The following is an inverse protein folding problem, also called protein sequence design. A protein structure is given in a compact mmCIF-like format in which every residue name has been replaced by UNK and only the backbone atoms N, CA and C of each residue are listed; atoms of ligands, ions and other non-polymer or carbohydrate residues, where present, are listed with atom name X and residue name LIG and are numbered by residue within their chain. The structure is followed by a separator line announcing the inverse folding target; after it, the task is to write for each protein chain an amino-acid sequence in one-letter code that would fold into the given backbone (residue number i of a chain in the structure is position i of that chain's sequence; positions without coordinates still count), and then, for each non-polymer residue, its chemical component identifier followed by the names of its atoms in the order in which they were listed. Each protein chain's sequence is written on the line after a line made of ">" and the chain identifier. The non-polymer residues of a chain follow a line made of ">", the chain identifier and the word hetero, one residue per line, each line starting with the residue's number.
data_IF_845489596275
#
_entry.id   IF_845489596275
#
_cell.length_a   1.000
_cell.length_b   1.000
_cell.length_c   1.000
_cell.angle_alpha   90.00
_cell.angle_beta   90.00
_cell.angle_gamma   90.00
#
_symmetry.space_group_name_H-M   'P 1'
#
loop_
_entity.id
_entity.type
_entity.pdbx_description
1 polymer ?
#
# COMPACT_ATOMS: atom_id res chain seq x y z
N UNK A 1 -36.83 -17.04 34.70
CA UNK A 1 -36.44 -16.05 33.85
C UNK A 1 -35.44 -16.54 32.65
N UNK A 2 -36.36 -16.41 31.58
CA UNK A 2 -34.92 -16.68 30.45
C UNK A 2 -34.09 -15.87 30.27
N UNK A 3 -32.93 -16.34 29.45
CA UNK A 3 -32.18 -15.17 29.60
C UNK A 3 -32.46 -14.86 27.66
N UNK A 4 -32.82 -13.37 27.71
CA UNK A 4 -32.58 -13.01 26.65
C UNK A 4 -31.71 -13.64 25.41
N UNK A 5 -32.28 -14.89 24.70
CA UNK A 5 -31.48 -15.12 23.44
C UNK A 5 -30.80 -13.80 22.70
N UNK A 6 -29.62 -13.21 22.31
CA UNK A 6 -29.20 -12.38 21.14
C UNK A 6 -29.53 -13.12 20.07
N UNK A 7 -30.38 -11.58 19.26
CA UNK A 7 -30.96 -12.56 18.27
C UNK A 7 -29.34 -12.65 17.64
N UNK A 8 -29.15 -13.61 16.96
CA UNK A 8 -28.23 -14.08 16.25
C UNK A 8 -27.96 -12.99 14.97
N UNK A 9 -26.96 -12.14 15.14
CA UNK A 9 -27.17 -10.98 13.79
C UNK A 9 -27.59 -11.55 12.63
N UNK A 10 -28.75 -11.43 12.20
CA UNK A 10 -28.90 -11.87 10.68
C UNK A 10 -28.12 -10.77 10.12
N UNK A 11 -27.85 -11.99 8.50
CA UNK A 11 -27.28 -11.44 7.58
C UNK A 11 -28.16 -10.25 6.98
N UNK A 12 -27.92 -9.00 6.56
CA UNK A 12 -28.43 -8.17 6.28
C UNK A 12 -29.30 -8.43 4.94
N UNK A 13 -30.49 -8.16 4.79
CA UNK A 13 -31.34 -8.37 3.92
C UNK A 13 -30.82 -8.36 2.18
N UNK A 14 -29.69 -6.72 1.94
CA UNK A 14 -29.42 -6.74 1.01
C UNK A 14 -28.11 -7.47 0.59
N UNK A 15 -26.88 -7.80 1.77
CA UNK A 15 -26.07 -8.91 1.84
C UNK A 15 -26.14 -10.51 1.45
N UNK A 16 -25.34 -11.08 0.97
CA UNK A 16 -25.71 -12.56 1.37
C UNK A 16 -23.93 -12.68 2.35
N UNK A 17 -24.32 -13.78 3.62
CA UNK A 17 -23.71 -14.29 4.03
C UNK A 17 -23.13 -15.78 3.89
N UNK A 18 -22.34 -16.16 4.26
CA UNK A 18 -21.85 -17.73 4.07
C UNK A 18 -20.77 -17.62 4.99
N UNK A 19 -20.31 -18.74 6.18
CA UNK A 19 -19.09 -18.98 6.80
C UNK A 19 -18.45 -17.96 7.09
N UNK A 20 -18.74 -16.95 7.95
CA UNK A 20 -18.09 -15.92 8.06
C UNK A 20 -17.97 -14.96 7.02
N UNK A 21 -17.99 -15.13 6.07
CA UNK A 21 -17.98 -14.15 4.60
C UNK A 21 -19.14 -13.13 4.55
N UNK A 22 -19.15 -12.06 3.86
CA UNK A 22 -20.10 -11.03 4.10
C UNK A 22 -20.19 -10.62 2.47
N UNK A 23 -20.87 -10.98 1.45
CA UNK A 23 -20.84 -10.10 0.21
C UNK A 23 -21.99 -9.39 -0.01
N UNK A 24 -21.29 -8.20 0.02
CA UNK A 24 -22.34 -6.85 0.17
C UNK A 24 -21.59 -5.93 -1.25
N UNK A 25 -20.67 -6.35 -2.31
CA UNK A 25 -20.36 -5.93 -2.93
C UNK A 25 -21.26 -5.25 -4.52
N UNK A 26 -21.16 -4.79 -5.21
CA UNK A 26 -21.98 -4.54 -6.76
C UNK A 26 -23.62 -4.20 -6.69
N UNK A 27 -23.85 -3.74 -5.65
CA UNK A 27 -25.10 -3.24 -5.06
C UNK A 27 -25.90 -2.11 -5.09
N UNK A 28 -24.62 -0.91 -5.85
CA UNK A 28 -24.97 0.71 -5.56
C UNK A 28 -25.00 0.54 -3.90
N UNK A 29 -24.55 0.07 -3.13
CA UNK A 29 -24.94 0.50 -1.84
C UNK A 29 -24.03 2.23 -1.47
N UNK A 30 -24.69 2.81 -0.60
CA UNK A 30 -24.31 4.71 0.10
C UNK A 30 -23.89 4.47 1.17
N UNK A 31 -24.17 3.13 1.66
CA UNK A 31 -23.59 3.10 3.13
C UNK A 31 -23.16 1.61 3.46
N UNK A 32 -22.47 1.10 4.33
CA UNK A 32 -22.72 -0.28 4.79
C UNK A 32 -23.97 -0.87 5.77
N UNK A 33 -24.35 -1.81 5.24
CA UNK A 33 -25.80 -1.90 6.24
C UNK A 33 -25.27 -2.45 7.68
N UNK A 34 -26.58 -2.11 8.56
CA UNK A 34 -26.27 -2.51 9.59
C UNK A 34 -26.94 -4.11 9.87
N UNK A 35 -26.64 -4.61 11.28
CA UNK A 35 -26.82 -5.74 11.59
C UNK A 35 -25.84 -7.02 10.73
N UNK A 36 -24.19 -6.70 10.65
CA UNK A 36 -23.13 -7.27 9.97
C UNK A 36 -23.10 -8.39 10.67
N UNK A 37 -23.30 -9.74 10.23
CA UNK A 37 -22.38 -11.04 11.71
C UNK A 37 -21.29 -10.68 12.72
N UNK A 38 -21.32 -10.72 13.36
CA UNK A 38 -19.62 -10.44 14.40
C UNK A 38 -19.20 -11.14 14.25
N UNK A 39 -19.29 -12.66 14.02
CA UNK A 39 -17.93 -13.77 13.50
C UNK A 39 -18.06 -13.70 12.35
N UNK A 40 -17.99 -12.55 11.27
CA UNK A 40 -17.78 -12.54 10.15
C UNK A 40 -16.25 -12.18 10.09
N UNK A 41 -15.22 -12.76 9.24
CA UNK A 41 -13.77 -12.64 9.15
C UNK A 41 -13.77 -11.70 8.15
N UNK A 42 -14.28 -11.80 6.83
CA UNK A 42 -14.03 -11.11 5.55
C UNK A 42 -15.49 -9.87 5.32
N UNK A 43 -14.90 -9.18 4.61
CA UNK A 43 -16.27 -8.18 3.85
C UNK A 43 -16.45 -7.79 2.77
N UNK A 44 -17.25 -8.35 1.98
CA UNK A 44 -16.94 -7.73 0.50
C UNK A 44 -17.73 -6.61 0.40
N UNK A 45 -17.37 -5.33 0.35
CA UNK A 45 -18.09 -3.79 0.25
C UNK A 45 -17.33 -3.37 -1.32
N UNK A 46 -16.95 -3.88 -2.36
CA UNK A 46 -16.19 -2.97 -3.23
C UNK A 46 -17.32 -2.69 -4.31
N UNK A 47 -17.00 -2.15 -5.10
CA UNK A 47 -17.90 -1.64 -6.20
C UNK A 47 -19.19 -1.03 -6.21
N UNK A 48 -18.97 0.10 -5.49
CA UNK A 48 -20.33 0.58 -4.58
C UNK A 48 -20.38 1.86 -4.88
N UNK A 49 -21.02 2.77 -3.65
CA UNK A 49 -20.87 4.10 -3.89
C UNK A 49 -21.20 4.69 -2.55
N UNK A 50 -19.94 3.57 -1.84
CA UNK A 50 -20.42 4.06 -0.18
C UNK A 50 -19.00 5.34 -0.22
N UNK A 51 -20.00 6.78 0.60
CA UNK A 51 -18.65 8.11 1.09
C UNK A 51 -18.39 7.55 2.33
N UNK A 52 -18.08 8.28 3.16
CA UNK A 52 -17.18 8.19 4.01
C UNK A 52 -18.01 8.66 5.55
N UNK A 53 -19.64 9.43 5.16
CA UNK A 53 -20.87 8.82 6.13
C UNK A 53 -21.41 7.90 5.88
N UNK A 54 -21.08 7.33 5.33
CA UNK A 54 -21.66 5.57 5.24
C UNK A 54 -21.04 4.45 5.78
N UNK A 55 -19.90 5.04 6.48
CA UNK A 55 -19.18 3.90 6.99
C UNK A 55 -19.15 4.59 8.72
N UNK A 56 -19.79 3.34 9.01
CA UNK A 56 -20.72 3.34 10.48
C UNK A 56 -19.24 3.16 11.51
N UNK A 57 -19.40 3.71 12.54
CA UNK A 57 -18.37 3.31 13.74
C UNK A 57 -18.75 1.87 14.26
N UNK A 58 -19.79 1.03 14.38
CA UNK A 58 -19.81 -0.32 14.25
C UNK A 58 -18.97 -0.55 14.31
N UNK A 59 -18.47 -0.79 12.73
CA UNK A 59 -17.22 -2.00 12.08
C UNK A 59 -15.85 -1.66 12.88
N UNK A 60 -15.83 -1.54 14.11
CA UNK A 60 -14.47 -1.05 14.96
C UNK A 60 -15.05 -2.17 15.84
N UNK A 61 -16.16 -2.83 15.87
CA UNK A 61 -17.12 -3.86 16.87
C UNK A 61 -16.15 -5.01 16.17
N UNK A 62 -16.55 -5.16 15.27
CA UNK A 62 -16.73 -6.25 14.31
C UNK A 62 -14.86 -6.94 14.12
N UNK A 63 -14.46 -7.78 15.41
CA UNK A 63 -13.28 -7.76 16.19
C UNK A 63 -12.58 -9.20 15.39
N UNK A 64 -13.58 -9.85 14.72
CA UNK A 64 -13.13 -11.16 13.98
C UNK A 64 -12.71 -10.91 12.19
N UNK A 65 -13.03 -9.63 12.12
CA UNK A 65 -12.42 -9.49 10.49
C UNK A 65 -10.95 -9.41 10.41
N UNK A 66 -10.83 -9.91 9.44
CA UNK A 66 -9.17 -9.93 9.19
C UNK A 66 -9.43 -9.00 7.60
N UNK A 67 -10.02 -9.11 6.81
CA UNK A 67 -10.00 -9.10 5.55
C UNK A 67 -11.21 -7.74 5.01
N UNK A 68 -11.33 -6.49 4.16
CA UNK A 68 -12.02 -5.73 4.19
C UNK A 68 -11.95 -4.82 2.78
N UNK A 69 -12.78 -5.42 2.08
CA UNK A 69 -13.25 -5.08 0.67
C UNK A 69 -13.58 -3.71 0.67
N UNK A 70 -12.71 -2.44 0.24
CA UNK A 70 -13.62 -1.73 0.10
C UNK A 70 -13.62 -0.54 -1.07
N UNK A 71 -12.42 -1.11 -2.30
CA UNK A 71 -11.87 -0.60 -3.53
C UNK A 71 -13.41 -0.39 -4.39
N UNK A 72 -12.87 0.45 -5.11
CA UNK A 72 -14.03 1.10 -6.52
C UNK A 72 -15.59 1.57 -5.78
N UNK A 73 -15.30 2.81 -4.69
CA UNK A 73 -16.33 3.40 -3.82
C UNK A 73 -15.87 5.03 -4.17
N UNK A 74 -16.73 5.61 -3.09
CA UNK A 74 -16.84 7.05 -3.29
C UNK A 74 -15.93 7.82 -1.77
N UNK A 75 -14.94 7.29 -0.99
CA UNK A 75 -14.85 7.21 0.42
C UNK A 75 -12.77 8.85 -0.27
N UNK A 76 -13.62 9.47 0.29
CA UNK A 76 -12.92 10.93 0.21
C UNK A 76 -11.77 10.85 1.01
N UNK A 77 -11.68 10.64 2.34
CA UNK A 77 -11.23 9.96 3.62
C UNK A 77 -10.47 8.99 3.66
N UNK A 78 -9.85 8.97 4.25
CA UNK A 78 -9.36 7.40 5.37
C UNK A 78 -10.39 6.69 6.13
N UNK A 79 -11.29 5.50 6.50
CA UNK A 79 -11.88 5.01 7.43
C UNK A 79 -11.57 5.15 8.65
N UNK A 80 -11.86 5.97 9.75
CA UNK A 80 -12.10 6.29 10.93
C UNK A 80 -11.68 5.02 11.46
N UNK A 81 -13.11 3.99 11.41
CA UNK A 81 -13.57 2.99 12.37
C UNK A 81 -13.42 1.95 11.87
N UNK A 82 -11.59 1.83 11.49
CA UNK A 82 -11.60 0.46 10.91
C UNK A 82 -12.10 -1.27 12.03
N UNK A 83 -11.91 -2.36 12.00
CA UNK A 83 -12.14 -3.11 12.53
C UNK A 83 -10.49 -3.46 13.38
N UNK A 84 -10.10 -3.80 14.34
CA UNK A 84 -8.86 -3.55 15.21
C UNK A 84 -7.93 -5.02 14.35
N UNK A 85 -8.30 -5.82 14.22
CA UNK A 85 -7.57 -6.82 13.91
C UNK A 85 -7.60 -6.91 12.47
N UNK A 86 -8.01 -6.44 11.58
CA UNK A 86 -7.35 -6.13 10.06
C UNK A 86 -5.69 -6.56 9.94
N UNK A 87 -5.77 -7.54 8.86
CA UNK A 87 -4.58 -7.77 8.57
C UNK A 87 -4.34 -7.72 6.68
N UNK A 88 -5.71 -7.11 6.12
CA UNK A 88 -5.68 -6.59 4.02
C UNK A 88 -7.10 -5.77 4.51
N UNK A 89 -5.97 -4.95 3.89
CA UNK A 89 -7.21 -3.65 3.49
C UNK A 89 -7.31 -3.14 2.35
N UNK A 90 -8.32 -2.87 1.46
CA UNK A 90 -8.35 -2.68 0.02
C UNK A 90 -9.18 -1.26 -0.08
N UNK A 91 -8.46 -0.53 -0.30
CA UNK A 91 -9.35 1.32 -0.67
C UNK A 91 -8.68 1.68 -2.06
N UNK A 92 -8.49 0.41 -3.31
CA UNK A 92 -7.89 1.23 -4.54
C UNK A 92 -9.18 2.05 -4.97
N UNK A 93 -9.09 2.67 -6.05
CA UNK A 93 -10.01 3.12 -6.65
C UNK A 93 -11.02 4.12 -6.13
N UNK A 94 -10.70 5.31 -4.85
CA UNK A 94 -10.89 5.77 -3.96
C UNK A 94 -10.56 7.19 -4.73
N UNK A 95 -10.82 8.02 -3.50
CA UNK A 95 -10.65 9.72 -3.64
C UNK A 95 -9.62 10.42 -2.00
N UNK A 96 -8.82 8.97 -1.96
CA UNK A 96 -8.31 9.71 -0.65
C UNK A 96 -7.03 10.05 -0.52
N UNK A 97 -6.87 11.33 0.22
CA UNK A 97 -5.70 12.12 0.24
C UNK A 97 -4.97 11.84 0.86
N UNK A 98 -5.18 11.66 2.22
CA UNK A 98 -4.29 11.42 3.73
C UNK A 98 -4.53 10.34 4.36
N UNK A 99 -3.17 9.00 4.19
CA UNK A 99 -3.50 8.24 5.20
C UNK A 99 -3.01 8.48 7.01
N UNK A 100 -3.56 8.85 8.09
CA UNK A 100 -3.58 9.38 8.89
C UNK A 100 -3.07 7.85 9.75
N UNK A 101 -2.20 8.48 10.41
CA UNK A 101 -1.22 7.49 11.51
C UNK A 101 -1.71 6.83 12.50
N UNK A 102 -2.81 7.92 13.06
CA UNK A 102 -3.41 7.72 14.24
C UNK A 102 -4.60 7.04 14.30
N UNK A 103 -5.01 6.53 12.87
CA UNK A 103 -5.72 5.35 12.93
C UNK A 103 -5.20 3.81 12.58
N UNK A 104 -4.28 3.82 11.79
CA UNK A 104 -3.42 2.65 11.66
C UNK A 104 -2.45 2.28 12.81
N UNK A 105 -2.40 3.34 14.06
CA UNK A 105 -2.25 3.11 14.99
C UNK A 105 -3.16 1.74 15.74
N UNK A 106 -3.90 1.77 15.25
CA UNK A 106 -5.16 1.28 15.97
C UNK A 106 -5.67 -0.05 15.21
N UNK A 107 -4.59 -0.20 14.01
CA UNK A 107 -4.74 -1.69 13.37
C UNK A 107 -3.52 -2.24 13.56
N UNK A 108 -2.76 -2.68 14.34
CA UNK A 108 -1.64 -3.21 14.27
C UNK A 108 -1.30 -4.55 13.50
N UNK A 109 -2.29 -4.90 13.28
CA UNK A 109 -2.41 -6.56 12.93
C UNK A 109 -1.76 -6.53 11.46
N UNK A 110 -1.83 -5.09 10.59
CA UNK A 110 -2.05 -4.73 9.47
C UNK A 110 -1.18 -5.07 8.45
N UNK A 111 -1.08 -6.51 7.49
CA UNK A 111 0.13 -6.76 6.61
C UNK A 111 -0.32 -6.21 5.21
N UNK A 112 -1.13 -6.05 4.79
CA UNK A 112 -1.95 -5.65 3.20
C UNK A 112 -2.02 -4.37 3.36
N UNK A 113 -1.81 -3.01 2.29
CA UNK A 113 -2.60 -2.39 2.28
C UNK A 113 -2.82 -1.49 1.04
N UNK A 114 -3.85 -1.72 0.50
CA UNK A 114 -3.83 -1.51 -1.02
C UNK A 114 -4.58 0.47 -0.88
N UNK A 115 -3.77 0.76 -1.84
CA UNK A 115 -4.27 2.39 -1.65
C UNK A 115 -4.23 3.31 -2.82
N UNK A 116 -3.83 2.09 -4.25
CA UNK A 116 -3.51 2.48 -5.47
C UNK A 116 -4.75 3.20 -6.11
N UNK A 117 -4.60 3.91 -7.20
CA UNK A 117 -5.79 4.76 -7.98
C UNK A 117 -6.57 5.54 -6.81
N UNK A 118 -5.63 6.43 -6.03
CA UNK A 118 -6.46 7.37 -5.19
C UNK A 118 -5.77 8.59 -5.22
N UNK A 119 -5.75 9.69 -4.82
CA UNK A 119 -5.25 11.05 -4.56
C UNK A 119 -4.31 11.05 -3.40
N UNK A 120 -3.67 10.36 -2.76
CA UNK A 120 -2.66 10.09 -1.57
C UNK A 120 -1.60 11.34 -1.84
N UNK A 121 -1.34 12.61 -1.63
CA UNK A 121 -0.03 13.38 -1.36
C UNK A 121 1.03 12.83 -0.52
N UNK A 122 2.60 13.22 -1.20
CA UNK A 122 3.44 13.12 0.17
C UNK A 122 2.81 14.00 1.16
N UNK A 123 2.25 14.84 1.37
CA UNK A 123 1.72 15.82 2.78
C UNK A 123 0.84 14.89 3.14
N UNK A 124 0.11 14.06 2.69
CA UNK A 124 -0.71 13.36 3.12
C UNK A 124 -0.54 11.95 3.97
N UNK A 125 0.96 12.02 3.89
CA UNK A 125 1.42 10.81 4.68
C UNK A 125 2.49 11.46 5.62
N UNK A 126 2.44 11.58 7.27
CA UNK A 126 2.98 11.85 8.00
C UNK A 126 4.42 11.04 8.30
N UNK A 127 5.76 11.50 8.39
CA UNK A 127 6.74 10.22 8.64
C UNK A 127 6.75 9.41 9.92
N UNK A 128 5.43 9.54 10.66
CA UNK A 128 5.49 8.40 11.40
C UNK A 128 4.46 7.71 11.75
N UNK A 129 3.36 7.99 10.15
CA UNK A 129 1.97 7.45 9.17
C UNK A 129 2.17 5.49 9.73
N UNK A 130 3.09 4.97 9.28
CA UNK A 130 3.32 3.58 9.43
C UNK A 130 3.90 2.72 11.09
N UNK A 131 4.11 4.04 11.86
CA UNK A 131 4.92 3.04 12.76
C UNK A 131 4.12 2.16 13.84
N UNK A 132 3.22 2.60 13.91
CA UNK A 132 1.89 1.73 14.62
C UNK A 132 1.49 0.24 13.83
N UNK A 133 2.11 -0.01 12.52
CA UNK A 133 1.64 -0.79 11.44
C UNK A 133 3.11 -1.66 11.37
N UNK A 134 3.62 -2.60 12.47
CA UNK A 134 5.04 -3.24 12.36
C UNK A 134 5.20 -4.62 11.67
N UNK A 135 3.90 -5.00 11.23
CA UNK A 135 3.40 -6.06 10.43
C UNK A 135 3.11 -5.91 8.75
N UNK A 136 3.24 -4.72 8.75
CA UNK A 136 2.98 -4.34 7.40
C UNK A 136 4.11 -4.98 6.00
N UNK A 137 3.65 -5.85 5.58
CA UNK A 137 4.79 -6.51 4.36
C UNK A 137 4.27 -6.03 3.22
N UNK A 138 3.47 -5.49 2.32
CA UNK A 138 3.15 -4.80 1.28
C UNK A 138 2.36 -3.84 1.65
N UNK A 139 2.62 -2.33 0.61
CA UNK A 139 2.00 -1.37 0.53
C UNK A 139 2.31 -0.73 -0.81
N UNK A 140 1.02 -1.33 -1.23
CA UNK A 140 0.31 -0.49 -2.57
C UNK A 140 0.23 1.02 -2.90
N UNK A 141 0.70 1.78 -3.13
CA UNK A 141 0.49 3.04 -3.64
C UNK A 141 0.63 3.54 -4.84
N UNK A 142 0.71 3.05 -5.91
CA UNK A 142 0.63 3.22 -7.34
C UNK A 142 -0.54 3.83 -7.67
N UNK A 143 -0.24 5.12 -9.38
CA UNK A 143 -1.25 5.79 -9.41
C UNK A 143 -1.48 6.30 -8.46
N UNK A 144 -1.23 7.39 -7.66
CA UNK A 144 -0.83 8.41 -6.52
C UNK A 144 -0.70 9.89 -6.90
N UNK A 145 -0.34 10.77 -6.42
CA UNK A 145 0.18 12.16 -6.08
C UNK A 145 1.30 12.26 -5.23
N UNK A 146 1.97 11.41 -4.98
CA UNK A 146 2.96 11.28 -4.16
C UNK A 146 4.15 11.54 -5.15
N UNK A 147 5.10 12.81 -4.39
CA UNK A 147 6.09 13.67 -5.11
C UNK A 147 7.50 13.65 -4.67
N UNK A 148 7.53 12.52 -3.24
CA UNK A 148 8.51 12.12 -2.71
C UNK A 148 8.38 10.27 -2.01
N UNK A 149 9.49 9.93 -2.00
CA UNK A 149 9.37 8.34 -0.85
C UNK A 149 8.84 8.69 -0.07
N UNK A 150 7.88 8.02 0.67
CA UNK A 150 7.24 8.36 2.25
C UNK A 150 8.59 7.63 3.21
N UNK A 151 8.31 8.85 4.49
CA UNK A 151 9.44 8.07 5.33
C UNK A 151 8.35 7.07 6.40
N UNK A 152 9.56 6.48 7.51
CA UNK A 152 8.87 5.72 8.28
C UNK A 152 8.16 4.30 7.73
N UNK A 153 8.78 4.11 6.73
CA UNK A 153 8.32 2.82 5.96
C UNK A 153 8.89 1.23 7.17
N UNK A 154 8.16 0.25 7.30
CA UNK A 154 7.68 -0.44 8.24
C UNK A 154 9.36 -1.33 7.52
N UNK A 155 10.20 -1.92 9.19
CA UNK A 155 11.47 -2.36 8.34
C UNK A 155 11.34 -3.72 8.03
N UNK A 156 9.72 -4.42 8.19
CA UNK A 156 9.29 -5.76 7.69
C UNK A 156 8.75 -5.85 6.04
N UNK A 157 9.23 -4.71 5.46
CA UNK A 157 8.09 -4.61 4.57
C UNK A 157 8.37 -5.42 3.22
N UNK A 158 7.91 -6.12 2.66
CA UNK A 158 8.75 -6.95 1.38
C UNK A 158 8.38 -6.78 0.17
N UNK A 159 7.29 -6.01 -0.11
CA UNK A 159 6.56 -5.52 -1.51
C UNK A 159 6.74 -3.69 -1.21
N UNK A 160 6.48 -2.94 -2.01
CA UNK A 160 6.52 -1.31 -2.22
C UNK A 160 6.46 -1.13 -3.72
N UNK A 161 5.17 -0.49 -4.07
CA UNK A 161 4.75 -0.30 -5.31
C UNK A 161 4.51 1.26 -5.20
N UNK A 162 5.23 2.18 -5.65
CA UNK A 162 5.11 3.49 -6.13
C UNK A 162 4.81 3.82 -7.29
N UNK A 163 5.06 3.35 -8.46
CA UNK A 163 4.48 3.02 -9.47
C UNK A 163 3.72 4.39 -9.99
N UNK A 164 4.08 4.32 -11.38
CA UNK A 164 2.55 5.68 -12.00
C UNK A 164 2.46 7.38 -10.62
N UNK A 165 3.19 7.57 -10.37
CA UNK A 165 3.30 8.93 -9.36
C UNK A 165 4.40 9.78 -10.03
N UNK A 166 4.49 11.12 -8.98
CA UNK A 166 4.87 11.93 -9.38
C UNK A 166 6.75 12.43 -8.84
N UNK A 167 6.96 11.35 -8.58
CA UNK A 167 8.16 11.00 -7.54
C UNK A 167 9.17 11.70 -8.21
N UNK A 168 9.66 12.60 -7.31
CA UNK A 168 11.22 13.75 -8.19
C UNK A 168 12.38 13.29 -7.16
N UNK A 169 11.53 13.24 -6.03
CA UNK A 169 13.10 13.28 -4.83
C UNK A 169 13.07 11.84 -3.70
N UNK A 170 13.93 11.29 -4.22
CA UNK A 170 14.44 10.10 -3.38
C UNK A 170 14.75 10.51 -1.79
N UNK A 171 14.44 10.28 -0.78
CA UNK A 171 15.45 10.72 0.01
C UNK A 171 16.58 10.04 0.58
N UNK A 172 17.84 10.19 1.12
CA UNK A 172 19.51 9.44 1.36
C UNK A 172 18.86 8.20 2.38
N UNK A 173 19.08 7.00 2.12
CA UNK A 173 19.39 5.93 2.98
C UNK A 173 17.76 5.47 2.95
N UNK A 174 16.72 5.72 2.22
CA UNK A 174 15.30 5.93 2.52
C UNK A 174 15.13 4.46 2.73
N UNK A 175 15.63 3.50 1.91
CA UNK A 175 15.23 1.92 1.66
C UNK A 175 16.37 1.08 2.91
N UNK A 176 17.06 1.81 3.00
CA UNK A 176 18.32 1.05 3.74
C UNK A 176 18.19 0.23 5.09
N UNK A 177 16.78 0.53 5.80
CA UNK A 177 16.33 -0.50 7.14
C UNK A 177 15.05 -1.48 5.89
N UNK A 178 14.80 -1.54 4.89
CA UNK A 178 13.95 -2.29 4.79
C UNK A 178 14.87 -3.79 4.11
N UNK A 179 15.18 -4.39 5.09
CA UNK A 179 16.41 -5.98 4.46
C UNK A 179 15.45 -6.84 4.16
N UNK A 180 14.10 -7.19 4.56
CA UNK A 180 13.12 -7.80 3.98
C UNK A 180 12.77 -7.64 2.47
N UNK A 181 12.85 -6.42 1.84
CA UNK A 181 12.51 -5.87 0.88
C UNK A 181 12.93 -6.78 0.02
N UNK A 182 11.99 -7.37 -1.13
CA UNK A 182 11.97 -8.57 -2.48
C UNK A 182 11.60 -7.49 -3.49
N UNK A 183 10.65 -6.19 -3.70
CA UNK A 183 10.14 -6.16 -4.62
C UNK A 183 9.83 -4.37 -4.81
N UNK A 184 10.55 -3.58 -5.64
CA UNK A 184 10.30 -2.07 -5.43
C UNK A 184 10.14 -1.61 -6.67
N UNK A 185 8.51 -1.52 -6.92
CA UNK A 185 8.53 -0.43 -8.00
C UNK A 185 8.65 1.05 -8.04
N UNK A 186 9.05 1.85 -9.08
CA UNK A 186 9.29 3.33 -9.02
C UNK A 186 9.06 3.50 -10.36
N UNK A 187 8.86 2.68 -11.02
CA UNK A 187 8.41 3.24 -12.58
C UNK A 187 7.52 4.16 -12.52
N UNK A 188 7.35 4.82 -14.54
CA UNK A 188 6.93 5.64 -14.27
C UNK A 188 6.60 6.97 -13.26
N UNK A 189 7.76 7.43 -12.83
CA UNK A 189 8.04 8.91 -12.17
C UNK A 189 8.66 9.71 -12.72
N UNK A 190 8.83 10.87 -11.95
CA UNK A 190 9.69 12.07 -12.58
C UNK A 190 11.13 11.92 -11.47
N UNK A 191 11.90 10.46 -12.00
CA UNK A 191 13.03 10.67 -10.64
C UNK A 191 14.42 10.66 -12.06
N UNK A 192 14.68 12.05 -11.45
CA UNK A 192 15.77 12.51 -12.63
C UNK A 192 17.45 11.82 -11.84
N UNK A 193 17.53 11.57 -10.67
CA UNK A 193 18.80 11.34 -9.82
C UNK A 193 18.14 10.30 -8.76
N UNK A 194 19.18 8.91 -8.62
CA UNK A 194 19.33 8.26 -7.33
C UNK A 194 20.38 8.95 -6.54
N UNK A 195 20.15 9.00 -4.90
CA UNK A 195 21.13 8.82 -4.00
C UNK A 195 22.26 8.56 -4.39
N UNK A 196 23.34 8.25 -3.99
CA UNK A 196 24.63 6.99 -3.80
C UNK A 196 24.15 5.98 -3.01
N UNK A 197 24.54 5.14 -3.21
CA UNK A 197 24.08 4.13 -1.96
C UNK A 197 22.28 3.67 -1.72
N UNK A 198 21.77 4.38 -2.45
CA UNK A 198 20.10 4.40 -2.16
C UNK A 198 19.56 3.08 -1.98
N UNK A 199 20.16 1.89 -2.48
CA UNK A 199 19.57 0.55 -2.62
C UNK A 199 20.77 -0.05 -1.24
N UNK A 200 21.97 0.04 -0.41
CA UNK A 200 22.52 -0.28 -0.29
C UNK A 200 21.73 -1.30 1.47
N UNK A 201 22.42 -2.78 1.42
CA UNK A 201 21.66 -2.73 2.42
C UNK A 201 20.22 -4.09 1.90
N UNK A 202 20.01 -4.01 0.93
CA UNK A 202 18.56 -4.60 0.59
C UNK A 202 18.98 -5.77 -0.32
N UNK A 203 19.68 -6.77 0.55
CA UNK A 203 19.92 -7.97 0.05
C UNK A 203 19.21 -9.02 -0.05
N UNK A 204 17.65 -8.51 0.06
CA UNK A 204 16.67 -9.43 -0.08
C UNK A 204 16.23 -9.49 -1.61
N UNK A 205 16.43 -8.27 -2.36
CA UNK A 205 15.62 -7.16 -2.98
C UNK A 205 16.52 -8.29 -4.50
N UNK A 206 14.75 -8.57 -5.06
CA UNK A 206 14.82 -9.70 -6.15
C UNK A 206 14.39 -8.84 -7.74
N UNK A 207 13.37 -8.01 -7.62
CA UNK A 207 13.30 -6.86 -8.47
C UNK A 207 13.11 -5.59 -8.18
N UNK A 208 13.53 -4.57 -9.05
CA UNK A 208 13.61 -3.27 -9.11
C UNK A 208 13.14 -2.97 -10.24
N UNK A 209 12.04 -1.75 -10.48
CA UNK A 209 11.82 -1.00 -11.88
C UNK A 209 11.76 0.07 -11.78
N UNK A 210 12.84 0.83 -12.48
CA UNK A 210 12.88 2.43 -12.64
C UNK A 210 12.85 2.95 -13.80
N UNK A 211 11.99 2.24 -14.64
CA UNK A 211 11.80 2.64 -15.88
C UNK A 211 10.67 3.83 -16.30
N UNK A 212 10.33 4.42 -17.40
CA UNK A 212 9.88 5.64 -17.38
C UNK A 212 10.18 6.59 -16.53
N UNK A 213 11.67 6.93 -16.19
CA UNK A 213 11.71 8.10 -15.04
C UNK A 213 12.31 9.11 -15.72
N UNK A 214 13.09 10.30 -15.96
CA UNK A 214 13.99 11.01 -15.88
C UNK A 214 15.45 11.18 -15.94
N UNK A 215 15.93 9.42 -15.49
CA UNK A 215 17.47 9.44 -15.36
C UNK A 215 17.92 9.64 -16.40
N UNK A 216 19.36 10.20 -16.09
CA UNK A 216 20.44 10.41 -17.37
C UNK A 216 21.86 9.62 -17.25
N UNK A 217 22.03 9.42 -15.90
CA UNK A 217 23.10 8.12 -15.54
C UNK A 217 23.04 7.94 -14.06
N UNK A 218 23.58 6.99 -13.06
CA UNK A 218 23.42 6.22 -12.52
C UNK A 218 24.96 6.19 -11.84
N UNK A 219 24.93 6.76 -10.46
CA UNK A 219 26.38 6.70 -10.00
C UNK A 219 27.24 4.99 -9.57
N UNK A 220 28.34 4.92 -9.53
CA UNK A 220 29.10 3.76 -9.78
C UNK A 220 28.63 2.89 -8.75
N UNK A 221 28.44 1.61 -8.72
CA UNK A 221 28.13 0.77 -7.70
C UNK A 221 26.63 1.21 -7.16
N UNK A 222 25.78 1.85 -7.69
CA UNK A 222 24.48 1.92 -7.26
C UNK A 222 23.71 0.74 -6.67
N UNK A 223 24.11 -0.34 -7.50
CA UNK A 223 23.70 -1.68 -7.21
C UNK A 223 24.63 -2.81 -6.43
N UNK A 224 25.34 -2.34 -5.65
CA UNK A 224 26.37 -2.91 -4.57
C UNK A 224 25.61 -3.50 -3.55
N UNK A 225 26.03 -4.52 -3.21
CA UNK A 225 25.34 -5.85 -2.30
C UNK A 225 23.57 -6.32 -2.29
N UNK A 226 23.34 -5.80 -3.56
CA UNK A 226 22.48 -6.54 -3.90
C UNK A 226 21.80 -8.04 -4.61
N UNK A 227 22.78 -8.60 -3.71
CA UNK A 227 22.85 -9.81 -4.10
C UNK A 227 21.66 -10.94 -4.42
N UNK A 228 20.47 -10.90 -4.24
CA UNK A 228 19.27 -11.28 -4.56
C UNK A 228 18.56 -10.96 -6.24
N UNK A 229 19.05 -9.65 -6.66
CA UNK A 229 18.25 -9.17 -7.68
C UNK A 229 18.46 -9.80 -8.91
N UNK A 230 17.44 -10.19 -9.52
CA UNK A 230 17.31 -11.22 -10.53
C UNK A 230 16.34 -10.67 -12.02
N UNK A 231 16.36 -9.34 -11.15
CA UNK A 231 14.99 -8.22 -12.38
C UNK A 231 15.69 -7.01 -12.09
N UNK A 232 16.45 -6.55 -12.47
CA UNK A 232 16.43 -4.92 -13.12
C UNK A 232 15.70 -4.32 -14.14
N UNK A 233 14.37 -3.55 -14.42
CA UNK A 233 14.35 -3.08 -15.61
C UNK A 233 14.55 -1.04 -15.47
N UNK A 234 15.08 -0.54 -16.67
CA UNK A 234 15.52 0.64 -16.78
C UNK A 234 15.65 1.48 -17.89
N UNK A 235 14.37 0.91 -18.72
CA UNK A 235 14.28 1.09 -19.84
C UNK A 235 13.26 2.74 -19.90
N UNK A 236 13.50 3.32 -21.05
CA UNK A 236 12.48 4.29 -20.60
C UNK A 236 13.02 5.60 -20.09
N UNK A 237 14.64 5.72 -20.03
CA UNK A 237 14.90 6.81 -19.02
C UNK A 237 15.88 7.31 -20.36
N UNK A 238 16.03 9.07 -20.34
CA UNK A 238 17.05 9.75 -21.37
C UNK A 238 18.80 9.68 -21.00
N UNK A 239 19.39 8.40 -20.82
CA UNK A 239 20.37 8.02 -20.33
C UNK A 239 21.72 8.61 -21.41
N UNK A 240 22.48 9.25 -20.91
CA UNK A 240 23.51 9.68 -21.46
C UNK A 240 24.84 8.76 -21.26
N UNK A 241 24.62 7.90 -22.73
CA UNK A 241 25.73 7.09 -22.70
C UNK A 241 27.55 7.34 -23.01
N UNK A 242 27.79 7.43 -21.99
CA UNK A 242 29.13 8.44 -22.25
C UNK A 242 30.14 7.39 -21.41
N UNK A 243 31.44 7.59 -21.09
CA UNK A 243 32.34 6.68 -20.51
C UNK A 243 31.85 6.08 -18.52
N UNK A 244 30.85 7.37 -18.24
CA UNK A 244 30.59 7.42 -16.93
C UNK A 244 29.89 6.18 -16.29
N UNK A 245 28.88 5.43 -17.77
CA UNK A 245 28.06 4.59 -18.17
C UNK A 245 28.38 3.13 -18.14
N UNK A 246 29.98 2.97 -18.45
CA UNK A 246 30.43 1.88 -18.77
C UNK A 246 30.59 0.81 -17.43
N UNK A 247 30.57 1.51 -16.05
CA UNK A 247 30.32 0.54 -15.01
C UNK A 247 29.10 -0.65 -15.13
N UNK A 248 27.93 0.14 -15.86
CA UNK A 248 26.45 -0.25 -15.32
C UNK A 248 26.30 -1.49 -16.77
N UNK A 249 26.80 -0.98 -18.07
CA UNK A 249 27.11 -1.78 -19.32
C UNK A 249 27.77 -3.31 -18.56
N UNK A 250 29.22 -3.03 -17.89
CA UNK A 250 29.96 -4.37 -17.32
C UNK A 250 29.11 -4.84 -16.46
N UNK A 251 28.69 -4.34 -15.54
CA UNK A 251 27.63 -4.74 -15.02
C UNK A 251 26.44 -5.59 -15.21
N UNK A 252 25.82 -5.21 -15.78
CA UNK A 252 24.59 -6.08 -16.80
C UNK A 252 24.80 -7.48 -17.57
N UNK A 253 26.35 -7.50 -18.09
CA UNK A 253 26.98 -8.45 -18.85
C UNK A 253 27.36 -9.65 -17.88
N UNK A 254 27.38 -9.15 -16.53
CA UNK A 254 27.76 -10.02 -15.51
C UNK A 254 26.87 -10.83 -15.11
N UNK A 255 25.99 -10.51 -15.33
CA UNK A 255 24.50 -11.02 -14.46
C UNK A 255 24.18 -11.54 -15.20
#
# INVERSE_FOLDING_TARGET
>A
TQCPETAADSCPAVCRCNSGFIYCNDRGLTAVPSGLPRDATTIYLQNNRITNAGLPAMLQALSSVEVLYLYDNQLEEFPAHLPPNLRELHLQENNIEVVPGAVLERTPFLEKLHLNDNSVSSAGIEPATFHGTPRLKLLFLSRNHLSSVPRGLPRGLEELRLDDNRISRIPDRIFGQLTYLSRLALDDNQISRLPPGVFYGLKQLQRIDLSGNGLRSLSQGSFNGLESLSHLSACNNPWHCDCGLTWLRNWLRSR
#
